data_IF_937721745693
#
_entry.id   IF_937721745693
#
_cell.length_a   1.000
_cell.length_b   1.000
_cell.length_c   1.000
_cell.angle_alpha   90.00
_cell.angle_beta   90.00
_cell.angle_gamma   90.00
#
_symmetry.space_group_name_H-M   'P 1'
#
loop_
_entity.id
_entity.type
_entity.pdbx_description
1 polymer ?
#
# COMPACT_ATOMS: atom_id res chain seq x y z
N UNK A 1 -1.06 12.61 7.95
CA UNK A 1 0.34 13.73 8.11
C UNK A 1 1.43 13.58 6.88
N UNK A 2 1.88 12.54 5.85
CA UNK A 2 2.19 12.66 4.70
C UNK A 2 1.29 12.68 3.60
N UNK A 3 0.36 12.38 3.43
CA UNK A 3 -1.00 12.58 1.93
C UNK A 3 -1.94 13.77 2.08
N UNK A 4 -1.78 14.09 3.54
CA UNK A 4 -2.67 15.61 3.92
C UNK A 4 -4.35 15.41 4.03
N UNK A 5 -4.80 13.91 3.96
CA UNK A 5 -5.62 13.21 3.46
C UNK A 5 -6.53 13.15 4.71
N UNK A 6 -7.76 13.52 5.12
CA UNK A 6 -8.81 12.66 6.28
C UNK A 6 -9.65 12.03 5.29
N UNK A 7 -9.76 10.45 5.53
CA UNK A 7 -10.51 9.40 5.04
C UNK A 7 -11.66 9.53 5.26
N UNK A 8 -12.70 9.08 4.92
CA UNK A 8 -13.76 8.66 5.39
C UNK A 8 -14.09 7.31 4.81
N UNK A 9 -14.60 6.40 5.68
CA UNK A 9 -15.13 5.20 5.56
C UNK A 9 -13.82 4.30 4.92
N UNK A 10 -12.71 4.47 6.20
CA UNK A 10 -11.49 3.90 6.89
C UNK A 10 -12.04 2.39 6.60
N UNK A 11 -11.48 1.42 5.57
CA UNK A 11 -12.11 -0.70 5.77
C UNK A 11 -11.17 -1.34 6.21
N UNK A 12 -11.13 -1.41 7.71
CA UNK A 12 -10.46 -2.74 7.85
C UNK A 12 -10.09 -4.02 6.85
N UNK A 13 -9.52 -4.33 6.29
CA UNK A 13 -9.19 -5.84 5.09
C UNK A 13 -8.63 -7.00 6.15
N UNK A 14 -7.37 -6.86 6.64
CA UNK A 14 -7.14 -8.21 7.64
C UNK A 14 -6.00 -7.57 8.23
N UNK A 15 -5.38 -8.25 9.28
CA UNK A 15 -4.12 -8.22 9.98
C UNK A 15 -3.40 -9.32 9.99
N UNK A 16 -2.26 -9.32 9.95
CA UNK A 16 -0.80 -10.32 9.94
C UNK A 16 0.07 -9.76 10.62
N UNK A 17 0.74 -10.85 11.16
CA UNK A 17 1.93 -11.09 11.61
C UNK A 17 2.70 -10.54 10.91
N UNK A 18 3.94 -9.70 10.28
CA UNK A 18 4.93 -9.24 9.81
C UNK A 18 6.56 -9.84 10.47
N UNK A 19 7.15 -10.93 10.10
CA UNK A 19 8.56 -11.24 10.65
C UNK A 19 9.35 -10.98 10.01
N UNK A 20 10.74 -10.56 10.29
CA UNK A 20 12.05 -10.95 9.42
C UNK A 20 13.18 -11.27 10.66
N UNK A 21 14.35 -11.52 9.96
CA UNK A 21 15.59 -11.73 10.68
C UNK A 21 15.57 -10.85 12.24
N UNK A 22 15.19 -9.65 11.77
CA UNK A 22 15.65 -8.72 12.76
C UNK A 22 14.27 -8.17 13.64
N UNK A 23 13.03 -8.20 13.43
CA UNK A 23 11.88 -7.50 14.00
C UNK A 23 10.62 -8.53 13.60
N UNK A 24 9.37 -8.13 14.32
CA UNK A 24 8.50 -8.57 14.27
C UNK A 24 7.20 -7.88 14.60
N UNK A 25 6.33 -7.64 13.71
CA UNK A 25 5.58 -6.28 13.69
C UNK A 25 4.03 -7.18 13.27
N UNK A 26 2.90 -6.38 14.14
CA UNK A 26 1.55 -6.90 13.97
C UNK A 26 1.00 -6.07 12.91
N UNK A 27 0.54 -5.95 11.41
CA UNK A 27 0.13 -5.04 10.79
C UNK A 27 -1.22 -5.00 10.67
N UNK A 28 -1.60 -3.75 10.42
CA UNK A 28 -3.55 -3.80 10.03
C UNK A 28 -3.71 -3.20 9.00
N UNK A 29 -3.67 -3.96 7.70
CA UNK A 29 -4.42 -3.23 6.28
C UNK A 29 -5.69 -2.49 6.54
N UNK A 30 -5.95 -1.47 5.63
CA UNK A 30 -7.01 -1.21 5.80
C UNK A 30 -7.33 -0.28 4.34
N UNK A 31 -8.85 -0.06 3.58
CA UNK A 31 -8.41 0.57 2.39
C UNK A 31 -9.81 1.92 2.40
N UNK A 32 -9.25 2.72 1.61
CA UNK A 32 -10.58 3.71 1.86
C UNK A 32 -10.31 4.50 -0.01
N UNK A 33 -11.78 5.02 0.02
CA UNK A 33 -11.69 5.64 -1.69
C UNK A 33 -11.60 7.42 -1.08
N UNK A 34 -10.72 8.09 -1.91
CA UNK A 34 -10.60 9.30 -1.53
C UNK A 34 -10.47 9.93 -2.74
N UNK A 35 -10.98 10.80 -3.41
CA UNK A 35 -11.21 11.94 -4.82
C UNK A 35 -10.43 12.98 -4.69
N UNK A 36 -9.69 13.42 -3.48
CA UNK A 36 -8.53 14.62 -3.42
C UNK A 36 -9.78 15.64 -2.77
N UNK A 37 -9.11 16.81 -2.51
CA UNK A 37 -7.17 16.47 -2.67
C UNK A 37 -6.63 16.26 -2.16
N UNK A 38 -5.47 15.93 -2.34
CA UNK A 38 -4.14 14.73 -2.28
C UNK A 38 -2.97 16.12 -2.00
N UNK A 39 -3.02 17.10 -0.75
CA UNK A 39 -2.28 17.81 -0.49
C UNK A 39 -1.25 17.08 0.88
N UNK A 40 0.11 16.47 -0.12
CA UNK A 40 1.12 15.52 0.29
C UNK A 40 2.23 16.49 0.91
N UNK A 41 2.99 16.15 2.12
CA UNK A 41 4.00 16.59 2.24
C UNK A 41 5.89 16.48 1.78
N UNK A 42 5.64 17.57 1.29
CA UNK A 42 7.24 17.45 0.08
C UNK A 42 8.35 17.31 1.16
N UNK A 43 8.04 17.21 2.20
CA UNK A 43 9.74 16.97 2.96
C UNK A 43 9.61 15.69 3.14
N UNK A 44 8.88 14.79 3.09
CA UNK A 44 8.73 13.22 2.98
C UNK A 44 8.59 12.75 2.20
N UNK A 45 7.64 13.28 1.18
CA UNK A 45 7.29 12.71 -0.50
C UNK A 45 8.02 13.42 -1.33
N UNK A 46 8.71 13.49 -2.37
CA UNK A 46 9.17 13.79 -3.59
C UNK A 46 8.26 13.43 -4.75
N UNK A 47 7.22 12.66 -4.63
CA UNK A 47 5.99 12.71 -5.86
C UNK A 47 4.82 11.27 -5.79
N UNK A 48 3.89 11.51 -5.91
CA UNK A 48 2.60 10.92 -6.17
C UNK A 48 2.02 10.64 -7.62
N UNK A 49 1.74 8.91 -7.36
CA UNK A 49 1.31 8.80 -8.69
C UNK A 49 0.31 7.72 -8.42
N UNK A 50 -0.96 7.64 -9.35
CA UNK A 50 -1.95 6.81 -9.63
C UNK A 50 -1.58 5.46 -10.44
N UNK A 51 -1.53 4.48 -9.79
CA UNK A 51 -0.86 2.93 -10.22
C UNK A 51 -2.11 2.11 -10.37
N UNK A 52 -2.10 1.80 -11.73
CA UNK A 52 -3.22 0.65 -12.09
C UNK A 52 -2.61 -0.53 -11.37
N UNK A 53 -3.52 -1.82 -11.22
CA UNK A 53 -3.02 -3.33 -11.00
C UNK A 53 -1.28 -3.86 -11.69
N UNK A 54 -2.04 -3.93 -13.61
CA UNK A 54 -0.83 -4.01 -14.09
C UNK A 54 0.10 -3.38 -14.25
N UNK A 55 0.09 -1.77 -14.20
CA UNK A 55 1.87 -1.12 -13.55
C UNK A 55 2.37 -1.79 -12.49
N UNK A 56 1.64 -1.82 -11.12
CA UNK A 56 2.30 -2.40 -10.13
C UNK A 56 3.14 -3.66 -10.22
N UNK A 57 2.40 -4.63 -11.03
CA UNK A 57 2.58 -6.02 -11.69
C UNK A 57 3.57 -6.21 -12.31
N UNK A 58 3.79 -5.14 -12.89
CA UNK A 58 5.48 -5.04 -14.28
C UNK A 58 6.16 -4.56 -13.24
N UNK A 59 6.07 -3.62 -12.06
CA UNK A 59 7.00 -3.40 -11.50
C UNK A 59 7.91 -4.12 -10.22
N UNK A 60 6.86 -4.94 -10.12
CA UNK A 60 7.26 -6.00 -8.83
C UNK A 60 8.69 -6.35 -9.50
N UNK A 61 9.53 -6.71 -8.14
CA UNK A 61 10.83 -7.28 -8.33
C UNK A 61 11.53 -6.53 -9.31
N UNK A 62 11.76 -4.79 -9.45
CA UNK A 62 12.73 -4.79 -10.47
C UNK A 62 13.05 -3.31 -9.50
N UNK A 63 12.71 -3.43 -7.43
CA UNK A 63 13.37 -2.38 -6.90
C UNK A 63 12.98 -0.60 -7.25
N UNK A 64 11.81 -0.65 -7.53
CA UNK A 64 11.14 0.34 -7.95
C UNK A 64 9.76 0.75 -6.77
N UNK A 65 9.46 -0.63 -6.06
CA UNK A 65 8.56 -0.94 -5.53
C UNK A 65 9.40 -1.17 -3.98
N UNK A 66 9.30 -0.56 -2.84
CA UNK A 66 9.74 -1.27 -1.50
C UNK A 66 9.08 -2.27 -1.49
N UNK A 67 10.27 -3.40 -0.41
CA UNK A 67 9.84 -5.28 -0.15
C UNK A 67 8.65 -5.18 0.22
N UNK A 68 8.27 -4.38 1.51
CA UNK A 68 7.13 -4.20 2.07
C UNK A 68 6.10 -4.07 1.65
N UNK A 69 6.11 -2.93 0.28
CA UNK A 69 4.97 -2.79 -0.35
C UNK A 69 4.64 -4.22 -1.39
N UNK A 70 5.49 -4.76 -1.76
CA UNK A 70 5.67 -6.18 -2.78
C UNK A 70 4.75 -7.39 -2.27
N UNK A 71 5.39 -7.12 -0.84
CA UNK A 71 4.86 -8.16 -0.07
C UNK A 71 3.58 -8.20 0.51
N UNK A 72 2.78 -6.96 0.59
CA UNK A 72 1.67 -7.06 1.17
C UNK A 72 0.58 -6.58 -0.31
N UNK A 73 1.00 -6.07 -1.75
CA UNK A 73 0.20 -6.32 -2.65
C UNK A 73 -0.31 -7.64 -3.08
N UNK A 74 0.96 -8.58 -3.01
CA UNK A 74 1.20 -9.96 -3.46
C UNK A 74 -0.32 -10.20 -2.23
N UNK A 75 -0.41 -10.62 -1.12
CA UNK A 75 -1.17 -10.69 -0.06
C UNK A 75 -2.89 -9.77 -0.11
N UNK A 76 -2.53 -9.08 -0.22
CA UNK A 76 -4.06 -8.33 -0.97
C UNK A 76 -4.49 -8.79 -2.38
N UNK A 77 -4.03 -8.94 -3.50
CA UNK A 77 -4.42 -9.64 -4.54
C UNK A 77 -4.47 -11.15 -4.40
N UNK A 78 -3.80 -11.68 -3.37
CA UNK A 78 -4.22 -13.23 -3.35
C UNK A 78 -5.56 -13.07 -2.68
N UNK A 79 -5.98 -12.74 -1.34
CA UNK A 79 -7.12 -12.42 -0.78
C UNK A 79 -8.28 -11.92 -1.54
N UNK A 80 -7.93 -11.21 -2.33
CA UNK A 80 -9.29 -10.98 -3.02
C UNK A 80 -9.35 -11.39 -4.40
N UNK A 81 -8.84 -12.97 -4.69
CA UNK A 81 -8.92 -13.40 -5.59
C UNK A 81 -8.74 -12.62 -6.95
N UNK A 82 -8.03 -11.82 -6.98
CA UNK A 82 -7.96 -10.67 -8.50
C UNK A 82 -6.68 -11.25 -8.80
N UNK A 83 -6.74 -12.16 -8.93
CA UNK A 83 -5.57 -13.11 -9.90
C UNK A 83 -6.49 -14.00 -11.11
N UNK A 84 -7.13 -13.58 -11.90
CA UNK A 84 -8.05 -13.88 -12.96
C UNK A 84 -8.04 -12.84 -14.19
#
# INVERSE_FOLDING_TARGET
EELGIVSDGIKFLYSYIHSNAYETEMVFSHSCIHNGPFPFNQEEIDDIKFWSIAEIKNAMGQGILSDNFESEIDKYLTSRNIAG
#
